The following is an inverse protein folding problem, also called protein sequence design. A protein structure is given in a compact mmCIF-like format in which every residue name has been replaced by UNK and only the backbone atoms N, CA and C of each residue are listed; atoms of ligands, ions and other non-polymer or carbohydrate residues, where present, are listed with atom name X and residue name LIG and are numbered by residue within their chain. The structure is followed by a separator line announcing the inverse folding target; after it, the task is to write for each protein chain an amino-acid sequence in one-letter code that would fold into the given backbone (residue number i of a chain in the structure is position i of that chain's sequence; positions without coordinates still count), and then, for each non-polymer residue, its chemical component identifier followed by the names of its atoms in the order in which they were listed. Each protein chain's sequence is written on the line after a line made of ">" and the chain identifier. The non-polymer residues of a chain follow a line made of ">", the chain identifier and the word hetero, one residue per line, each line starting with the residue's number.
data_IF_997077128117
#
_entry.id   IF_997077128117
#
_cell.length_a   1.000
_cell.length_b   1.000
_cell.length_c   1.000
_cell.angle_alpha   90.00
_cell.angle_beta   90.00
_cell.angle_gamma   90.00
#
_symmetry.space_group_name_H-M   'P 1'
#
loop_
_entity.id
_entity.type
_entity.pdbx_description
1 polymer ?
#
# COMPACT_ATOMS: atom_id res chain seq x y z
N UNK A 1 5.01 26.34 -23.40
CA UNK A 1 5.19 25.01 -22.39
C UNK A 1 6.36 25.32 -21.52
N UNK A 2 6.56 24.86 -20.41
CA UNK A 2 7.02 24.53 -19.39
C UNK A 2 8.28 23.65 -19.40
N UNK A 3 9.28 23.87 -19.93
CA UNK A 3 10.52 23.05 -20.08
C UNK A 3 10.79 22.57 -19.14
N UNK A 4 9.81 20.94 -18.51
CA UNK A 4 10.59 19.82 -17.63
C UNK A 4 11.01 18.88 -18.11
N UNK A 5 12.13 18.72 -17.37
CA UNK A 5 13.12 17.40 -17.37
C UNK A 5 12.61 16.26 -18.19
N UNK A 6 11.84 15.89 -18.90
CA UNK A 6 11.41 14.46 -19.56
C UNK A 6 11.98 13.91 -19.81
N UNK A 7 12.82 12.68 -19.83
CA UNK A 7 13.58 11.73 -20.53
C UNK A 7 12.54 10.87 -20.94
N UNK A 8 12.49 10.21 -22.00
CA UNK A 8 12.52 9.10 -22.43
C UNK A 8 12.94 8.27 -23.49
N UNK A 9 13.02 6.75 -22.98
CA UNK A 9 14.71 5.89 -23.23
C UNK A 9 13.64 4.81 -23.48
N UNK A 10 14.31 3.68 -24.59
CA UNK A 10 13.55 2.21 -24.62
C UNK A 10 14.50 1.59 -23.85
N UNK A 11 14.02 0.77 -23.20
CA UNK A 11 14.80 -0.48 -21.92
C UNK A 11 15.28 -1.34 -22.70
N UNK A 12 16.57 -1.48 -22.42
CA UNK A 12 17.41 -2.66 -23.33
C UNK A 12 17.51 -4.17 -22.24
N UNK A 13 16.00 -4.55 -22.10
CA UNK A 13 15.94 -5.45 -20.85
C UNK A 13 14.79 -5.72 -21.58
N UNK A 14 14.62 -7.39 -21.19
CA UNK A 14 12.60 -7.79 -21.78
C UNK A 14 11.94 -7.28 -20.51
N UNK A 15 10.49 -7.15 -21.40
CA UNK A 15 9.30 -7.09 -20.13
C UNK A 15 9.30 -7.63 -19.35
N UNK A 16 8.76 -7.28 -17.91
CA UNK A 16 8.75 -8.25 -16.76
C UNK A 16 8.10 -9.66 -17.39
N UNK A 17 7.18 -9.86 -18.04
CA UNK A 17 5.73 -10.57 -18.50
C UNK A 17 6.73 -11.73 -19.24
N UNK A 18 7.82 -11.35 -20.05
CA UNK A 18 8.53 -12.03 -21.04
C UNK A 18 9.73 -12.95 -20.19
N UNK A 19 10.23 -12.65 -18.70
CA UNK A 19 11.24 -13.05 -17.84
C UNK A 19 10.81 -14.48 -18.01
N UNK A 20 12.06 -15.61 -17.38
CA UNK A 20 11.56 -16.83 -16.87
C UNK A 20 11.07 -16.91 -15.85
N UNK A 21 11.63 -16.18 -14.49
CA UNK A 21 10.92 -15.80 -13.44
C UNK A 21 10.56 -15.11 -12.77
N UNK A 22 9.63 -14.84 -12.30
CA UNK A 22 9.01 -13.33 -11.64
C UNK A 22 8.34 -13.64 -10.31
N UNK A 23 8.35 -13.03 -9.33
CA UNK A 23 8.14 -12.95 -7.64
C UNK A 23 7.28 -11.61 -7.66
N UNK A 24 6.04 -11.63 -6.81
CA UNK A 24 5.47 -10.61 -6.83
C UNK A 24 4.58 -11.21 -5.40
N UNK A 25 4.66 -10.26 -3.98
CA UNK A 25 3.95 -10.76 -2.95
C UNK A 25 3.02 -9.66 -2.31
N UNK A 26 2.05 -10.18 -1.69
CA UNK A 26 0.90 -8.64 -1.46
C UNK A 26 0.91 -9.15 0.06
N UNK A 27 0.68 -8.24 0.91
CA UNK A 27 0.79 -8.50 2.36
C UNK A 27 -0.72 -7.48 2.59
N UNK A 28 -1.42 -8.27 3.26
CA UNK A 28 -3.25 -7.62 3.16
C UNK A 28 -3.32 -7.14 3.73
N UNK A 29 -4.68 -6.15 4.37
CA UNK A 29 -4.75 -5.42 5.29
C UNK A 29 -4.69 -5.48 6.67
N UNK A 30 -4.62 -6.76 7.17
CA UNK A 30 -4.75 -7.49 8.51
C UNK A 30 -3.15 -8.11 8.85
N UNK A 31 -2.37 -7.96 7.43
CA UNK A 31 -1.05 -7.83 8.27
C UNK A 31 -0.43 -6.73 9.03
N UNK A 32 0.27 -7.65 10.04
CA UNK A 32 1.20 -6.43 10.98
C UNK A 32 1.82 -5.02 10.27
N UNK A 33 2.67 -5.35 9.22
CA UNK A 33 2.89 -4.12 8.40
C UNK A 33 2.22 -3.09 7.60
N UNK A 34 0.98 -4.12 7.02
CA UNK A 34 -0.16 -3.14 6.85
C UNK A 34 -1.12 -2.60 7.25
N UNK A 35 -1.26 -2.93 8.77
CA UNK A 35 -1.92 -2.14 9.91
C UNK A 35 -0.96 -0.87 10.01
N UNK A 36 0.26 -0.77 10.39
CA UNK A 36 0.83 -0.23 10.65
C UNK A 36 0.76 1.16 9.61
N UNK A 37 1.18 0.53 8.10
CA UNK A 37 0.53 1.66 7.33
C UNK A 37 -0.83 2.37 6.60
N UNK A 38 -1.87 1.54 6.90
CA UNK A 38 -3.27 1.91 7.24
C UNK A 38 -3.62 2.89 8.56
N UNK A 39 -2.96 2.46 9.46
CA UNK A 39 -2.66 3.51 10.59
C UNK A 39 -2.09 4.73 9.93
N UNK A 40 -0.99 4.41 9.44
CA UNK A 40 -0.10 5.76 9.57
C UNK A 40 -1.20 6.66 8.48
N UNK A 41 -1.41 6.42 7.40
CA UNK A 41 -2.19 6.87 6.75
C UNK A 41 -3.55 7.61 7.26
N UNK A 42 -4.10 6.91 7.38
CA UNK A 42 -5.59 7.02 8.40
C UNK A 42 -5.05 8.17 9.54
N UNK A 43 -4.19 8.55 9.79
CA UNK A 43 -3.73 9.78 11.12
C UNK A 43 -3.53 10.72 9.84
N UNK A 44 -2.82 10.54 8.90
CA UNK A 44 -2.19 11.60 7.96
C UNK A 44 -3.65 12.41 7.20
N UNK A 45 -4.54 11.70 6.90
CA UNK A 45 -5.88 12.39 6.52
C UNK A 45 -6.31 13.09 7.11
N UNK A 46 -6.58 12.72 8.79
CA UNK A 46 -7.43 12.90 9.72
C UNK A 46 -6.72 14.29 10.08
N UNK A 47 -4.96 14.16 10.15
CA UNK A 47 -4.91 15.77 10.43
C UNK A 47 -4.46 16.35 8.84
N UNK A 48 -4.66 16.26 8.06
CA UNK A 48 -4.87 16.99 6.62
C UNK A 48 -6.42 17.66 7.13
N UNK A 49 -7.51 16.48 6.81
CA UNK A 49 -8.98 17.20 6.78
C UNK A 49 -8.53 18.22 8.26
N UNK A 50 -8.46 17.84 9.59
CA UNK A 50 -8.47 19.34 10.70
C UNK A 50 -7.56 20.32 10.57
N UNK A 51 -6.93 20.37 9.70
CA UNK A 51 -5.69 21.72 9.09
C UNK A 51 -6.54 22.33 8.26
N UNK A 52 -6.80 21.80 7.08
CA UNK A 52 -8.22 22.17 6.28
C UNK A 52 -9.16 22.78 7.03
N UNK A 53 -9.86 22.48 7.75
CA UNK A 53 -11.24 22.92 8.76
C UNK A 53 -10.87 23.95 9.53
N UNK A 54 -10.20 23.98 10.40
CA UNK A 54 -9.53 24.53 11.18
C UNK A 54 -8.76 26.02 10.74
N UNK A 55 -7.84 26.31 9.71
CA UNK A 55 -7.13 26.71 9.60
C UNK A 55 -6.94 27.39 7.75
N UNK A 56 -7.86 26.48 7.44
CA UNK A 56 -8.22 27.05 5.71
C UNK A 56 -7.02 26.09 4.75
N UNK A 57 -5.84 25.96 5.54
CA UNK A 57 -4.61 24.33 4.55
C UNK A 57 -4.07 23.64 5.38
N UNK A 58 -3.72 23.06 5.17
CA UNK A 58 -2.66 21.74 5.66
C UNK A 58 -1.05 22.47 6.20
N UNK A 59 -1.24 21.91 7.48
CA UNK A 59 0.23 22.35 8.04
C UNK A 59 1.32 21.11 7.93
N UNK A 60 2.44 21.31 8.39
CA UNK A 60 3.18 20.86 8.12
C UNK A 60 3.42 19.65 9.32
N UNK A 61 3.42 17.94 9.08
CA UNK A 61 3.39 16.92 9.93
C UNK A 61 3.83 15.74 8.93
N UNK A 62 4.33 14.56 9.37
CA UNK A 62 4.36 13.36 8.91
C UNK A 62 4.41 12.25 10.13
N UNK A 63 3.79 11.33 9.81
CA UNK A 63 3.17 10.36 11.06
C UNK A 63 3.53 8.95 10.08
N UNK A 64 4.70 8.90 9.60
CA UNK A 64 4.96 8.01 8.69
C UNK A 64 6.16 6.74 9.76
N UNK A 65 5.80 6.78 11.09
CA UNK A 65 6.95 5.78 11.60
C UNK A 65 6.07 4.95 12.86
N UNK A 66 4.50 3.95 12.10
CA UNK A 66 4.13 3.37 13.48
C UNK A 66 4.82 1.93 13.51
N UNK A 67 4.88 2.11 14.39
CA UNK A 67 5.76 0.57 14.82
C UNK A 67 4.31 -0.45 15.72
N UNK A 68 4.04 -1.78 15.49
CA UNK A 68 3.17 -2.58 15.89
C UNK A 68 4.17 -3.41 16.71
N UNK A 69 3.64 -4.11 17.93
CA UNK A 69 4.74 -4.54 18.70
C UNK A 69 3.57 -5.92 19.23
N UNK A 70 3.85 -7.10 18.67
CA UNK A 70 3.12 -8.09 18.94
C UNK A 70 2.00 -8.53 20.12
N UNK A 71 0.79 -9.21 20.38
CA UNK A 71 0.57 -9.65 21.49
C UNK A 71 0.76 -10.79 21.57
N UNK A 72 -0.22 -11.61 22.19
CA UNK A 72 0.03 -13.05 23.00
C UNK A 72 -1.82 -13.58 22.79
N UNK A 73 -2.26 -14.05 22.17
CA UNK A 73 -3.30 -14.62 22.03
C UNK A 73 -3.47 -16.56 22.21
N UNK A 74 -4.27 -16.95 22.65
CA UNK A 74 -4.71 -18.90 22.93
C UNK A 74 -5.80 -19.05 21.93
N UNK A 75 -6.09 -19.17 20.93
CA UNK A 75 -6.93 -19.49 19.56
C UNK A 75 -7.44 -21.08 19.34
N UNK A 76 -8.73 -21.12 19.93
CA UNK A 76 -9.44 -22.66 20.44
C UNK A 76 -10.33 -22.39 19.21
N UNK A 77 -10.64 -23.60 18.61
CA UNK A 77 -11.61 -24.02 17.96
C UNK A 77 -12.80 -23.36 19.12
N UNK A 78 -14.52 -22.78 17.98
CA UNK A 78 -15.16 -22.13 19.00
C UNK A 78 -15.06 -20.96 19.16
N UNK A 79 -13.65 -20.32 19.86
CA UNK A 79 -13.36 -19.19 20.48
C UNK A 79 -12.61 -19.50 21.61
N UNK A 80 -11.20 -18.65 21.44
CA UNK A 80 -10.34 -18.12 21.95
C UNK A 80 -10.20 -17.02 23.01
N UNK A 81 -8.96 -16.75 23.46
CA UNK A 81 -9.04 -15.34 24.00
C UNK A 81 -7.53 -14.88 23.88
N UNK A 82 -7.65 -13.56 23.83
CA UNK A 82 -6.42 -12.26 23.95
C UNK A 82 -5.58 -12.85 24.97
N UNK A 83 -4.47 -13.45 25.72
CA UNK A 83 -3.78 -13.05 27.11
C UNK A 83 -3.10 -11.59 26.64
N UNK A 84 -2.37 -11.22 26.14
CA UNK A 84 -1.27 -10.05 25.75
C UNK A 84 -1.94 -9.28 24.80
N UNK A 85 -2.49 -7.25 25.34
CA UNK A 85 -2.71 -7.27 23.77
C UNK A 85 -1.74 -6.86 23.07
N UNK A 86 -1.70 -6.47 21.69
CA UNK A 86 -0.91 -5.66 20.86
C UNK A 86 -1.04 -3.94 21.71
N UNK A 87 0.62 -3.93 21.03
CA UNK A 87 0.80 -2.75 21.28
C UNK A 87 1.27 -1.49 19.81
N UNK A 88 0.00 -0.43 19.97
CA UNK A 88 0.76 0.22 18.95
C UNK A 88 1.79 1.00 18.75
N UNK A 89 2.29 1.86 18.35
CA UNK A 89 2.90 3.42 19.10
C UNK A 89 2.90 4.00 17.50
N UNK A 90 2.33 5.11 17.58
CA UNK A 90 2.11 6.38 16.38
C UNK A 90 3.23 7.08 16.85
N UNK A 91 4.16 7.18 16.00
CA UNK A 91 5.59 8.85 15.80
C UNK A 91 5.25 9.50 14.53
N UNK A 92 5.51 10.65 15.03
CA UNK A 92 6.19 11.39 13.76
C UNK A 92 6.14 12.97 14.41
N UNK A 93 5.46 13.87 13.67
CA UNK A 93 5.90 15.38 13.71
C UNK A 93 4.44 15.56 13.59
N UNK A 94 3.78 17.22 14.29
CA UNK A 94 2.48 17.55 13.68
C UNK A 94 2.57 18.30 14.67
N UNK A 95 2.54 19.88 14.09
CA UNK A 95 1.99 21.22 14.24
C UNK A 95 0.66 21.42 15.10
N UNK A 96 1.06 21.76 16.19
CA UNK A 96 -0.01 21.58 17.45
C UNK A 96 -0.90 23.29 17.90
N UNK A 97 0.22 23.75 17.28
CA UNK A 97 -0.52 25.68 17.24
C UNK A 97 -0.42 26.15 16.14
N UNK A 98 -1.07 27.29 15.63
CA UNK A 98 -0.90 27.94 14.44
C UNK A 98 -1.88 29.03 14.91
N UNK A 99 -0.93 30.14 14.46
CA UNK A 99 -1.95 31.76 14.72
C UNK A 99 -2.66 32.03 16.11
N UNK A 100 -2.51 30.93 16.95
CA UNK A 100 -3.45 31.13 18.50
C UNK A 100 -4.25 30.15 18.40
N UNK A 101 -4.37 29.31 17.36
CA UNK A 101 -5.23 28.35 16.82
C UNK A 101 -4.87 26.62 17.23
N UNK A 102 -5.25 26.39 18.51
CA UNK A 102 -4.81 25.15 18.89
C UNK A 102 -5.43 23.65 17.84
N UNK A 103 -4.53 22.70 17.70
CA UNK A 103 -4.74 21.64 17.26
C UNK A 103 -4.69 20.22 18.09
N UNK A 104 -5.54 19.43 17.88
CA UNK A 104 -5.10 18.47 19.35
C UNK A 104 -4.78 17.26 18.10
N UNK A 105 -3.55 17.50 18.02
CA UNK A 105 -2.89 16.08 16.99
C UNK A 105 -2.97 14.64 17.75
N UNK A 106 -2.70 14.94 18.68
CA UNK A 106 -2.45 12.96 19.08
C UNK A 106 -4.16 12.68 19.46
N UNK A 107 -4.83 13.70 20.34
CA UNK A 107 -6.40 13.17 20.01
C UNK A 107 -6.91 12.77 18.15
N UNK A 108 -6.55 13.57 17.64
CA UNK A 108 -7.07 13.19 16.00
C UNK A 108 -6.25 12.17 15.61
N UNK A 109 -5.20 11.53 15.99
CA UNK A 109 -4.32 10.47 15.78
C UNK A 109 -4.92 9.26 16.40
N UNK A 110 -5.29 9.53 17.78
CA UNK A 110 -5.40 8.36 18.44
C UNK A 110 -7.37 8.01 17.65
N UNK A 111 -7.53 8.74 17.64
CA UNK A 111 -9.28 8.40 16.97
C UNK A 111 -9.25 7.81 15.86
N UNK A 112 -8.43 8.18 14.61
CA UNK A 112 -8.43 7.71 13.44
C UNK A 112 -7.71 6.56 13.70
N UNK A 113 -7.20 6.28 13.76
CA UNK A 113 -6.41 4.52 14.16
C UNK A 113 -7.02 3.97 14.89
N UNK A 114 -8.10 4.23 15.94
CA UNK A 114 -9.25 3.49 16.46
C UNK A 114 -10.01 3.09 15.46
N UNK A 115 -10.35 4.26 14.35
CA UNK A 115 -11.88 4.28 13.52
C UNK A 115 -10.92 2.98 12.29
N UNK A 116 -9.68 3.28 12.04
CA UNK A 116 -9.18 2.93 11.10
C UNK A 116 -9.15 0.91 11.43
N UNK A 117 -8.74 0.83 12.58
CA UNK A 117 -8.50 -0.65 13.29
C UNK A 117 -10.31 -1.39 13.51
N UNK A 118 -11.47 -0.35 13.96
CA UNK A 118 -12.53 -1.10 13.70
C UNK A 118 -13.08 -1.20 12.60
N UNK A 119 -12.81 -0.46 11.38
CA UNK A 119 -13.24 -0.51 9.70
C UNK A 119 -12.54 -1.93 9.66
N UNK A 120 -11.43 -1.98 9.33
CA UNK A 120 -10.47 -2.57 9.19
C UNK A 120 -10.32 -4.45 9.57
N UNK A 121 -10.15 -4.15 11.14
CA UNK A 121 -10.36 -5.69 11.80
C UNK A 121 -10.99 -5.86 12.78
N UNK A 122 -12.51 -5.60 12.72
CA UNK A 122 -13.87 -5.65 13.44
C UNK A 122 -13.98 -6.63 14.78
N UNK A 123 -12.92 -7.78 14.63
CA UNK A 123 -12.65 -8.98 15.82
C UNK A 123 -11.51 -8.11 16.38
N UNK A 124 -11.04 -6.90 16.24
CA UNK A 124 -10.05 -6.56 17.31
C UNK A 124 -10.50 -5.74 18.24
N UNK A 125 -10.55 -5.65 19.57
CA UNK A 125 -11.20 -4.54 20.68
C UNK A 125 -9.98 -3.53 20.73
N UNK A 126 -10.26 -2.37 20.14
CA UNK A 126 -9.38 -1.29 21.19
C UNK A 126 -9.59 -1.08 22.47
N UNK A 127 -8.51 -1.08 23.29
CA UNK A 127 -8.83 -0.99 24.41
C UNK A 127 -8.52 -2.16 25.65
N UNK A 128 -9.31 -3.55 24.74
CA UNK A 128 -8.54 -4.68 25.70
C UNK A 128 -7.70 -5.66 25.01
N UNK A 129 -7.64 -5.50 23.16
CA UNK A 129 -7.00 -6.33 22.68
C UNK A 129 -5.89 -5.84 22.05
N UNK A 130 -6.04 -4.88 21.88
CA UNK A 130 -5.14 -3.42 21.26
C UNK A 130 -4.98 -2.18 21.98
N UNK A 131 -3.77 -1.77 22.73
CA UNK A 131 -3.12 -0.46 23.54
C UNK A 131 -3.05 0.79 22.12
N UNK A 132 -2.93 1.64 22.13
CA UNK A 132 -2.64 2.43 21.08
C UNK A 132 -2.26 4.04 21.95
N UNK A 133 -0.98 4.02 21.90
CA UNK A 133 -0.07 5.38 22.01
C UNK A 133 0.71 5.83 21.15
N UNK A 134 0.29 7.72 21.17
CA UNK A 134 0.91 8.44 20.10
C UNK A 134 2.14 9.38 20.79
N UNK A 135 2.99 9.44 20.27
CA UNK A 135 3.90 10.28 20.76
C UNK A 135 4.36 11.40 19.48
N UNK A 136 3.35 12.40 18.90
CA UNK A 136 4.01 12.89 17.91
C UNK A 136 4.97 14.60 18.38
N UNK A 137 5.75 14.87 18.02
CA UNK A 137 6.76 15.81 18.43
C UNK A 137 6.38 16.86 17.25
N UNK A 138 6.37 17.92 17.81
CA UNK A 138 6.53 19.49 17.26
C UNK A 138 7.54 19.11 15.91
N UNK A 139 7.32 20.00 14.92
CA UNK A 139 8.24 20.04 13.51
C UNK A 139 8.63 21.60 13.99
N UNK A 140 10.09 21.85 13.44
CA UNK A 140 10.88 22.67 13.38
C UNK A 140 9.83 23.81 12.45
N UNK A 141 9.43 24.80 13.28
CA UNK A 141 8.47 25.50 12.57
C UNK A 141 9.35 26.02 11.40
N UNK A 142 10.89 26.13 10.42
CA UNK A 142 11.39 26.33 9.29
C UNK A 142 10.93 26.31 8.09
N UNK A 143 9.94 25.23 8.15
CA UNK A 143 9.28 25.02 7.12
C UNK A 143 7.85 25.40 6.53
N UNK A 144 7.61 26.61 7.37
CA UNK A 144 6.80 27.57 7.35
C UNK A 144 6.01 28.49 5.93
N UNK A 145 6.59 28.22 4.61
CA UNK A 145 6.04 28.47 3.64
C UNK A 145 6.05 28.07 2.64
N UNK A 146 5.05 27.06 2.35
CA UNK A 146 4.75 26.29 1.50
C UNK A 146 3.67 26.77 0.54
N UNK A 147 2.66 27.26 0.83
CA UNK A 147 1.10 28.57 0.46
C UNK A 147 2.34 29.36 0.55
N UNK A 148 2.19 30.66 -0.87
CA UNK A 148 1.88 31.51 -0.88
C UNK A 148 0.97 32.41 -0.65
N UNK A 149 0.72 33.41 -0.06
CA UNK A 149 -0.78 34.02 -0.04
C UNK A 149 -0.62 34.54 -1.60
N UNK A 150 -1.21 34.03 -2.60
CA UNK A 150 -1.79 34.59 -3.95
C UNK A 150 -1.82 33.13 -4.72
N UNK A 151 -2.80 32.41 -5.13
CA UNK A 151 -3.40 31.56 -6.08
C UNK A 151 -2.24 30.35 -6.51
N UNK A 152 -2.46 29.25 -6.02
CA UNK A 152 -2.41 28.25 -5.96
C UNK A 152 -0.16 28.13 -6.99
N UNK A 153 0.20 28.43 -5.81
CA UNK A 153 1.99 28.09 -6.27
C UNK A 153 1.89 26.87 -5.58
N UNK A 154 2.70 26.13 -6.64
CA UNK A 154 2.76 24.19 -6.79
C UNK A 154 3.89 24.55 -5.54
N UNK A 155 3.75 23.80 -4.39
CA UNK A 155 4.53 23.44 -3.37
C UNK A 155 6.15 22.90 -3.62
N UNK A 156 6.69 23.18 -2.85
CA UNK A 156 8.35 23.59 -2.93
C UNK A 156 8.71 21.72 -2.27
N UNK A 157 9.39 20.74 -2.90
CA UNK A 157 10.12 19.40 -2.58
C UNK A 157 10.50 19.51 -1.26
N UNK A 158 10.02 19.15 -0.36
CA UNK A 158 10.39 19.11 1.32
C UNK A 158 11.81 18.61 1.31
N UNK A 159 12.04 17.53 0.31
CA UNK A 159 13.47 17.19 0.50
C UNK A 159 13.67 16.76 -1.15
N UNK A 160 15.07 15.54 -1.12
CA UNK A 160 15.42 15.34 -2.30
C UNK A 160 15.23 13.71 -2.09
N UNK A 161 14.05 13.11 -3.06
CA UNK A 161 13.86 11.63 -2.96
C UNK A 161 13.25 11.23 -4.46
N UNK A 162 13.23 10.31 -4.31
CA UNK A 162 12.62 9.76 -5.68
C UNK A 162 11.14 8.68 -5.55
N UNK A 163 10.31 9.01 -6.73
CA UNK A 163 9.21 7.48 -7.02
C UNK A 163 9.22 7.31 -8.08
N UNK A 164 8.93 5.75 -7.75
CA UNK A 164 9.01 4.60 -9.02
C UNK A 164 7.47 4.37 -9.17
N UNK A 165 6.84 4.34 -10.72
CA UNK A 165 5.66 3.70 -10.85
C UNK A 165 5.95 2.71 -12.63
N UNK A 166 4.95 1.46 -12.67
CA UNK A 166 4.84 1.43 -13.58
C UNK A 166 3.63 0.37 -13.64
N UNK A 167 3.22 0.57 -15.47
CA UNK A 167 2.56 -0.58 -15.58
C UNK A 167 2.53 -0.75 -17.42
N UNK A 168 1.94 -1.66 -17.75
CA UNK A 168 0.60 -2.52 -16.75
C UNK A 168 1.39 -3.40 -15.97
N UNK A 169 0.76 -3.67 -14.70
CA UNK A 169 0.81 -4.86 -14.48
C UNK A 169 0.77 -6.07 -15.41
N UNK A 170 2.07 -7.34 -14.67
CA UNK A 170 1.80 -8.47 -15.21
C UNK A 170 0.59 -9.68 -14.81
N UNK A 171 0.12 -10.87 -15.40
CA UNK A 171 -0.56 -11.39 -15.26
C UNK A 171 -0.33 -11.57 -13.81
N UNK A 172 0.89 -12.30 -13.44
CA UNK A 172 1.07 -12.60 -11.86
C UNK A 172 0.72 -11.02 -10.52
N UNK A 173 1.48 -10.28 -11.56
CA UNK A 173 1.08 -9.18 -10.36
C UNK A 173 -0.47 -9.02 -10.35
N UNK A 174 -1.07 -9.39 -11.33
CA UNK A 174 -3.02 -8.70 -11.57
C UNK A 174 -3.31 -10.13 -10.58
N UNK A 175 -3.08 -10.85 -10.84
CA UNK A 175 -3.40 -12.40 -10.18
C UNK A 175 -3.22 -11.98 -8.47
N UNK A 176 -1.91 -11.87 -8.19
CA UNK A 176 -1.43 -11.51 -6.84
C UNK A 176 -2.68 -10.04 -5.55
N UNK A 177 -2.90 -9.26 -6.69
CA UNK A 177 -3.35 -7.60 -6.21
C UNK A 177 -4.71 -8.28 -5.66
N UNK A 178 -5.44 -9.03 -7.10
CA UNK A 178 -6.97 -8.77 -7.29
C UNK A 178 -7.13 -10.11 -6.16
N UNK A 179 -6.61 -10.99 -6.19
CA UNK A 179 -6.96 -12.70 -5.44
C UNK A 179 -6.95 -11.77 -3.55
N UNK A 180 -6.11 -11.05 -3.51
CA UNK A 180 -6.05 -10.49 -1.91
C UNK A 180 -7.31 -9.91 -1.67
N UNK A 181 -7.37 -8.61 -2.92
CA UNK A 181 -8.67 -7.51 -2.64
C UNK A 181 -9.53 -8.12 -2.61
N UNK A 182 -10.03 -9.54 -3.14
CA UNK A 182 -11.16 -10.23 -3.37
C UNK A 182 -11.90 -10.92 -2.28
N UNK A 183 -10.26 -11.74 -1.87
CA UNK A 183 -10.48 -12.47 -0.50
C UNK A 183 -10.71 -11.39 0.58
N UNK A 184 -10.22 -10.52 0.61
CA UNK A 184 -11.09 -9.48 1.87
C UNK A 184 -11.95 -8.71 1.72
N UNK A 185 -12.59 -8.38 0.30
CA UNK A 185 -13.49 -7.96 0.06
C UNK A 185 -14.94 -8.85 0.25
N UNK A 186 -15.17 -9.38 -1.37
CA UNK A 186 -16.02 -10.81 -1.94
C UNK A 186 -16.19 -12.10 -0.98
N UNK A 187 -15.12 -12.62 -1.32
CA UNK A 187 -15.35 -13.62 -0.15
C UNK A 187 -15.62 -13.82 1.47
N UNK A 188 -14.52 -12.67 2.20
CA UNK A 188 -14.76 -12.61 3.48
C UNK A 188 -16.26 -12.22 4.04
N UNK A 189 -17.29 -11.33 3.02
CA UNK A 189 -18.68 -10.90 3.03
C UNK A 189 -19.15 -12.06 3.12
N UNK A 190 -19.26 -13.00 2.74
CA UNK A 190 -19.87 -14.47 2.79
C UNK A 190 -19.11 -15.50 3.83
N UNK A 191 -17.69 -15.37 4.17
CA UNK A 191 -17.09 -16.31 5.03
C UNK A 191 -16.71 -15.18 5.65
N UNK A 192 -16.86 -15.16 6.92
CA UNK A 192 -16.58 -14.17 8.50
C UNK A 192 -15.67 -15.15 8.76
N UNK A 193 -14.73 -16.03 8.35
CA UNK A 193 -14.46 -17.58 9.09
C UNK A 193 -12.83 -16.64 8.82
N UNK A 194 -12.92 -15.88 7.72
CA UNK A 194 -11.66 -15.19 7.15
C UNK A 194 -10.88 -14.09 7.46
N UNK A 195 -10.27 -14.33 8.46
CA UNK A 195 -9.94 -13.09 8.89
C UNK A 195 -8.91 -11.83 7.33
N UNK A 196 -8.79 -10.77 8.56
CA UNK A 196 -8.54 -9.52 7.24
C UNK A 196 -6.81 -9.53 6.94
N UNK A 197 -6.25 -10.89 7.65
CA UNK A 197 -4.44 -11.24 7.58
C UNK A 197 -4.57 -11.76 6.68
N UNK A 198 -4.37 -11.82 5.13
CA UNK A 198 -4.19 -12.72 4.31
C UNK A 198 -2.83 -11.95 3.49
N UNK A 199 -2.05 -12.82 3.25
CA UNK A 199 -0.78 -12.72 2.73
C UNK A 199 -0.36 -14.03 1.50
N UNK A 200 -0.74 -13.02 0.40
CA UNK A 200 -0.33 -13.83 -0.92
C UNK A 200 0.99 -13.86 -1.58
N UNK A 201 1.35 -14.46 -2.42
CA UNK A 201 3.13 -14.65 -3.10
C UNK A 201 2.64 -15.35 -4.29
N UNK A 202 3.14 -14.52 -5.17
CA UNK A 202 3.17 -15.07 -6.48
C UNK A 202 4.52 -15.52 -7.04
N UNK A 203 4.65 -16.87 -7.62
CA UNK A 203 6.26 -17.54 -8.10
C UNK A 203 5.85 -17.93 -9.59
N UNK A 204 6.06 -17.13 -10.12
CA UNK A 204 6.03 -17.62 -12.08
C UNK A 204 7.03 -17.93 -12.01
N UNK A 205 7.43 -19.31 -12.77
CA UNK A 205 8.49 -19.75 -13.33
C UNK A 205 8.20 -20.41 -14.95
N UNK A 206 8.30 -19.55 -16.26
CA UNK A 206 7.81 -19.67 -17.25
C UNK A 206 6.04 -19.80 -17.61
N UNK A 207 5.84 -20.46 -17.71
CA UNK A 207 4.31 -20.88 -17.59
C UNK A 207 3.75 -21.83 -16.49
N UNK A 208 4.05 -21.67 -15.51
CA UNK A 208 3.81 -22.17 -14.63
C UNK A 208 3.69 -21.30 -13.03
N UNK A 209 2.51 -20.77 -12.42
CA UNK A 209 2.36 -20.15 -11.11
C UNK A 209 2.16 -20.72 -10.42
N UNK A 210 3.00 -20.65 -9.33
CA UNK A 210 2.55 -20.72 -8.27
C UNK A 210 2.02 -19.75 -7.41
N UNK A 211 0.89 -19.63 -6.60
CA UNK A 211 0.35 -18.35 -5.41
C UNK A 211 0.05 -19.35 -4.03
N UNK A 212 1.09 -18.55 -3.53
CA UNK A 212 1.11 -19.56 -1.91
C UNK A 212 0.42 -18.19 -0.91
N UNK A 213 -0.91 -18.62 -0.73
CA UNK A 213 -1.85 -17.99 0.39
C UNK A 213 -1.71 -18.08 1.95
N UNK A 214 -1.11 -17.03 2.16
CA UNK A 214 -1.38 -17.21 4.10
C UNK A 214 -2.10 -16.28 4.27
N UNK A 215 -3.35 -17.39 5.17
CA UNK A 215 -4.84 -16.78 5.29
C UNK A 215 -4.99 -17.20 6.99
N UNK A 216 -5.25 -16.24 7.61
CA UNK A 216 -5.63 -16.15 8.90
C UNK A 216 -6.85 -16.44 9.03
N UNK A 217 -7.83 -17.70 9.70
CA UNK A 217 -8.69 -18.12 10.42
C UNK A 217 -9.18 -17.96 11.68
N UNK A 218 -10.61 -17.31 11.49
CA UNK A 218 -10.93 -16.71 13.01
C UNK A 218 -11.81 -17.72 13.48
N UNK A 219 -11.33 -18.15 14.72
CA UNK A 219 -11.38 -19.12 16.06
C UNK A 219 -12.75 -19.80 15.97
N UNK A 220 -13.72 -18.28 16.37
CA UNK A 220 -15.03 -18.33 16.80
C UNK A 220 -15.91 -18.86 15.71
N UNK A 221 -15.33 -19.02 14.24
CA UNK A 221 -16.12 -19.22 13.37
C UNK A 221 -15.77 -20.84 12.78
N UNK A 222 -15.07 -21.78 13.71
CA UNK A 222 -14.42 -23.07 13.40
C UNK A 222 -14.98 -23.67 14.44
N UNK A 223 -15.52 -24.70 14.12
CA UNK A 223 -15.94 -25.52 15.62
C UNK A 223 -14.42 -26.53 15.30
N UNK A 224 -14.08 -27.11 14.25
CA UNK A 224 -13.28 -28.80 14.40
C UNK A 224 -12.87 -28.25 12.91
N UNK A 225 -11.09 -28.90 13.06
CA UNK A 225 -10.09 -29.42 12.07
C UNK A 225 -11.01 -29.53 10.92
N UNK A 226 -12.20 -30.34 10.92
CA UNK A 226 -12.55 -30.54 9.29
C UNK A 226 -13.24 -29.37 8.68
N UNK A 227 -13.71 -28.59 9.50
CA UNK A 227 -14.54 -27.33 9.26
C UNK A 227 -13.21 -26.26 8.98
N UNK A 228 -12.20 -26.40 9.51
CA UNK A 228 -10.92 -25.35 9.25
C UNK A 228 -10.41 -25.96 7.71
N UNK A 229 -10.32 -27.31 7.57
CA UNK A 229 -9.79 -27.53 6.45
C UNK A 229 -10.53 -27.31 5.14
N UNK A 230 -12.18 -27.45 5.36
CA UNK A 230 -12.94 -26.94 3.87
C UNK A 230 -12.90 -25.39 4.07
N UNK A 231 -12.29 -24.66 4.78
CA UNK A 231 -12.16 -23.38 4.54
C UNK A 231 -10.81 -23.08 4.19
N UNK A 232 -9.80 -24.14 4.07
CA UNK A 232 -8.46 -23.49 3.33
C UNK A 232 -8.94 -24.50 1.70
N UNK A 233 -9.62 -25.51 1.85
CA UNK A 233 -10.02 -25.81 0.48
C UNK A 233 -10.76 -24.31 0.10
N UNK A 234 -11.83 -23.60 0.15
CA UNK A 234 -12.67 -23.14 -0.37
C UNK A 234 -11.84 -21.78 -0.55
N UNK A 235 -10.89 -21.28 0.17
CA UNK A 235 -9.85 -20.06 -0.12
C UNK A 235 -8.70 -20.68 -1.68
N UNK A 236 -8.68 -21.82 -1.27
CA UNK A 236 -7.98 -22.74 -3.07
C UNK A 236 -8.18 -22.48 -3.98
N UNK A 237 -9.77 -22.78 -4.17
CA UNK A 237 -10.93 -22.90 -5.29
C UNK A 237 -11.36 -21.37 -5.36
N UNK A 238 -11.44 -20.78 -4.46
CA UNK A 238 -11.47 -18.89 -4.45
C UNK A 238 -10.75 -18.61 -5.66
N UNK A 239 -9.15 -18.27 -5.06
CA UNK A 239 -7.70 -17.64 -5.26
C UNK A 239 -7.68 -18.42 -7.10
N UNK A 240 -7.88 -19.70 -7.19
CA UNK A 240 -7.79 -20.39 -8.40
C UNK A 240 -9.00 -19.74 -9.50
N UNK A 241 -10.07 -19.81 -9.04
CA UNK A 241 -10.85 -18.94 -10.14
C UNK A 241 -10.41 -17.62 -10.24
N UNK A 242 -10.23 -16.22 -9.65
CA UNK A 242 -9.87 -15.37 -9.57
C UNK A 242 -8.31 -15.27 -10.66
N UNK A 243 -7.23 -16.40 -10.24
CA UNK A 243 -6.44 -16.54 -11.71
C UNK A 243 -6.82 -16.80 -12.59
N UNK A 244 -7.78 -17.78 -12.99
CA UNK A 244 -8.08 -18.07 -14.44
C UNK A 244 -8.70 -16.75 -15.23
N UNK A 245 -9.44 -15.65 -14.11
CA UNK A 245 -9.71 -14.65 -15.04
C UNK A 245 -8.10 -13.88 -15.58
N UNK A 246 -7.06 -14.35 -15.25
CA UNK A 246 -6.20 -13.08 -15.55
C UNK A 246 -4.83 -13.87 -16.66
N UNK A 247 -5.01 -15.13 -16.98
CA UNK A 247 -3.67 -16.25 -17.49
C UNK A 247 -4.74 -17.32 -17.96
N UNK A 248 -4.05 -17.70 -18.94
CA UNK A 248 -4.17 -19.29 -19.62
C UNK A 248 -3.08 -19.95 -18.87
N UNK A 249 -2.31 -19.84 -18.22
CA UNK A 249 -0.78 -20.20 -17.65
C UNK A 249 -1.13 -21.84 -16.77
N UNK A 250 -0.63 -22.91 -16.26
CA UNK A 250 -0.81 -23.27 -15.52
C UNK A 250 -0.97 -23.15 -14.05
N UNK A 251 -1.66 -22.74 -13.30
CA UNK A 251 -1.93 -22.37 -11.78
C UNK A 251 -1.70 -23.23 -10.92
N UNK A 252 -1.09 -23.27 -9.47
CA UNK A 252 -1.06 -24.06 -8.71
C UNK A 252 -1.30 -23.25 -7.05
N UNK A 253 -2.46 -23.35 -6.22
CA UNK A 253 -2.66 -22.83 -5.04
C UNK A 253 -2.63 -23.14 -4.09
N UNK A 254 -1.33 -22.55 -3.38
CA UNK A 254 -1.25 -23.44 -1.53
C UNK A 254 -1.93 -22.68 -0.84
N UNK A 255 -2.36 -22.99 -0.12
CA UNK A 255 -2.88 -22.29 1.31
C UNK A 255 -2.41 -23.11 2.51
N UNK A 256 -1.99 -21.92 3.44
CA UNK A 256 -1.92 -22.14 4.76
C UNK A 256 -0.43 -23.07 4.94
N UNK A 257 0.93 -23.36 4.09
CA UNK A 257 1.28 -24.01 3.88
C UNK A 257 2.12 -24.57 5.41
N UNK A 258 2.14 -24.09 6.29
CA UNK A 258 3.14 -24.08 7.57
C UNK A 258 2.34 -25.06 7.95
N UNK A 259 0.49 -25.10 7.79
CA UNK A 259 -0.28 -26.58 8.67
C UNK A 259 0.43 -27.84 8.45
N UNK A 260 0.45 -28.43 9.59
CA UNK A 260 0.41 -29.86 9.81
C UNK A 260 -0.64 -31.17 10.40
N UNK A 261 -0.84 -32.05 9.95
CA UNK A 261 -1.50 -32.86 10.83
C UNK A 261 -0.57 -33.53 11.62
N UNK A 262 -0.90 -33.47 13.07
CA UNK A 262 -0.12 -34.17 14.13
C UNK A 262 -1.49 -35.14 14.99
N UNK A 263 -0.90 -36.45 15.24
CA UNK A 263 -1.86 -36.86 16.46
C UNK A 263 -1.09 -36.27 18.00
N UNK A 264 -0.04 -35.59 18.16
CA UNK A 264 0.58 -35.16 19.32
C UNK A 264 0.45 -33.64 19.79
N UNK A 265 0.35 -33.02 18.02
CA UNK A 265 0.67 -31.28 18.38
C UNK A 265 -0.23 -31.12 16.85
N UNK A 266 -1.14 -30.20 16.76
CA UNK A 266 -1.69 -29.33 15.24
C UNK A 266 -1.18 -27.90 15.57
N UNK A 267 -0.80 -27.59 14.24
CA UNK A 267 -0.60 -26.44 13.82
C UNK A 267 -1.24 -25.84 12.42
N UNK A 268 -1.90 -25.10 12.87
CA UNK A 268 -3.37 -24.29 11.84
C UNK A 268 -2.55 -23.00 12.36
N UNK A 269 -3.43 -21.95 10.96
CA UNK A 269 -3.20 -20.62 10.70
C UNK A 269 -4.92 -20.50 11.34
N UNK A 270 -4.97 -20.42 13.17
CA UNK A 270 -6.15 -19.94 13.97
C UNK A 270 -5.45 -19.14 14.34
N UNK A 271 -6.76 -17.74 14.53
CA UNK A 271 -6.31 -16.67 15.36
C UNK A 271 -7.91 -16.38 16.15
N UNK A 272 -7.91 -15.38 17.08
CA UNK A 272 -8.97 -14.84 17.59
C UNK A 272 -9.62 -13.69 17.12
N UNK A 273 -8.55 -13.21 16.70
CA UNK A 273 -9.02 -11.32 15.86
C UNK A 273 -8.65 -11.26 14.58
N UNK A 274 -8.37 -12.58 14.15
CA UNK A 274 -7.78 -12.15 12.17
C UNK A 274 -6.81 -11.51 11.60
N UNK A 275 -5.98 -11.48 12.80
CA UNK A 275 -4.98 -11.35 12.31
C UNK A 275 -3.21 -11.99 13.41
N UNK A 276 -2.33 -11.63 12.60
CA UNK A 276 -1.04 -12.47 13.29
C UNK A 276 -0.02 -11.73 14.35
N UNK A 277 -0.85 -10.45 14.52
CA UNK A 277 -0.37 -9.79 15.34
C UNK A 277 -0.67 -10.26 16.57
N UNK A 278 -1.77 -10.57 16.73
CA UNK A 278 -1.89 -11.10 17.70
C UNK A 278 -0.64 -12.42 18.63
N UNK A 279 -0.29 -13.04 17.72
CA UNK A 279 0.73 -14.53 17.81
C UNK A 279 2.57 -14.06 17.79
N UNK A 280 2.73 -13.14 17.50
CA UNK A 280 4.14 -13.06 18.03
C UNK A 280 4.59 -11.86 16.59
N UNK A 281 3.99 -11.70 15.85
CA UNK A 281 4.56 -11.23 14.31
C UNK A 281 4.39 -9.42 14.56
N UNK A 282 5.55 -8.65 14.27
CA UNK A 282 5.74 -6.89 14.98
C UNK A 282 5.70 -6.54 13.37
N UNK A 283 4.73 -5.36 13.27
CA UNK A 283 4.83 -4.29 12.17
C UNK A 283 5.37 -2.72 12.18
N UNK A 284 5.38 -2.64 10.62
CA UNK A 284 5.81 -1.33 10.83
C UNK A 284 5.86 -0.78 9.22
N UNK A 285 5.38 1.18 9.56
CA UNK A 285 5.53 1.37 8.13
C UNK A 285 6.00 1.17 7.13
N UNK A 286 6.25 0.94 5.73
CA UNK A 286 7.16 1.21 4.74
C UNK A 286 7.54 -0.44 4.82
N UNK A 287 7.02 -1.11 5.51
CA UNK A 287 7.90 -2.86 5.51
C UNK A 287 7.01 -3.49 4.46
N UNK A 288 5.37 -2.95 3.93
CA UNK A 288 4.84 -3.94 3.32
C UNK A 288 4.81 -3.39 1.90
N UNK A 289 3.64 -3.26 1.00
CA UNK A 289 3.23 -3.09 0.15
C UNK A 289 4.23 -1.79 -0.86
N UNK A 290 4.11 -1.51 -1.93
CA UNK A 290 4.35 0.01 -2.66
C UNK A 290 3.51 0.62 -2.95
N UNK A 291 3.19 1.63 -3.36
CA UNK A 291 2.57 2.82 -3.45
C UNK A 291 1.13 2.26 -4.62
N UNK A 292 1.99 1.10 -5.34
CA UNK A 292 0.87 0.07 -6.43
C UNK A 292 -0.04 -0.78 -5.53
N UNK A 293 0.38 -1.21 -4.44
CA UNK A 293 0.27 -2.17 -4.12
C UNK A 293 0.76 -3.94 -3.92
N UNK A 294 1.72 -3.50 -4.46
CA UNK A 294 2.57 -4.61 -4.61
C UNK A 294 3.92 -4.48 -4.05
N UNK A 295 4.69 -5.66 -3.86
CA UNK A 295 6.35 -6.08 -3.55
C UNK A 295 6.61 -6.61 -5.14
N UNK A 296 7.30 -6.27 -6.05
CA UNK A 296 7.61 -6.33 -7.02
C UNK A 296 8.97 -6.62 -7.04
N UNK A 297 9.98 -7.61 -6.81
CA UNK A 297 11.65 -7.24 -7.27
C UNK A 297 11.96 -7.91 -7.95
N UNK A 298 11.14 -7.83 -9.12
CA UNK A 298 11.42 -7.55 -10.99
C UNK A 298 11.39 -6.83 -10.78
N UNK A 299 10.59 -5.96 -10.21
CA UNK A 299 10.59 -4.05 -11.09
C UNK A 299 11.50 -3.36 -10.03
N UNK A 300 11.89 -2.24 -10.58
CA UNK A 300 12.52 -0.99 -9.54
C UNK A 300 11.20 -0.77 -8.59
N UNK A 301 11.70 -0.66 -7.14
CA UNK A 301 10.61 -0.20 -6.37
C UNK A 301 11.34 1.30 -5.54
N UNK A 302 10.80 1.97 -5.19
CA UNK A 302 11.04 3.08 -4.29
C UNK A 302 11.40 2.50 -2.62
N UNK A 303 12.16 2.91 -2.20
CA UNK A 303 12.20 2.59 -0.44
C UNK A 303 11.59 3.62 0.23
N UNK A 304 10.95 4.50 -0.14
CA UNK A 304 10.38 5.29 0.68
C UNK A 304 8.83 4.96 0.89
N UNK A 305 8.27 4.93 1.99
CA UNK A 305 7.34 4.54 2.95
C UNK A 305 6.75 5.67 2.30
N UNK A 306 5.57 5.54 1.88
CA UNK A 306 4.10 6.64 1.17
C UNK A 306 3.38 6.75 2.24
N UNK A 307 2.48 5.77 3.65
CA UNK A 307 1.85 6.04 4.35
C UNK A 307 2.31 7.09 5.49
N UNK A 308 1.13 8.33 5.76
CA UNK A 308 1.34 9.07 6.82
C UNK A 308 2.56 10.64 6.37
N UNK A 309 2.97 10.00 5.07
CA UNK A 309 3.52 11.13 4.90
C UNK A 309 2.43 12.61 4.52
N UNK A 310 3.28 13.98 4.46
CA UNK A 310 2.36 15.00 4.03
C UNK A 310 2.41 14.93 2.27
N UNK A 311 0.92 14.79 2.39
CA UNK A 311 0.27 14.89 0.66
C UNK A 311 0.36 16.12 0.00
N UNK A 312 1.19 16.98 0.71
CA UNK A 312 1.48 18.51 0.12
C UNK A 312 2.81 18.77 -0.51
N UNK A 313 3.87 17.83 0.10
CA UNK A 313 5.01 18.54 -0.53
C UNK A 313 5.74 17.27 0.25
N UNK A 314 5.83 16.54 0.77
CA UNK A 314 6.41 14.83 0.83
C UNK A 314 6.58 14.64 -0.72
N UNK A 315 8.11 14.46 -0.77
CA UNK A 315 8.54 13.68 -2.39
C UNK A 315 8.18 12.31 -2.36
N UNK A 316 8.79 11.38 -1.31
CA UNK A 316 8.26 9.92 -1.40
C UNK A 316 7.30 9.52 -1.41
N UNK A 317 6.04 10.81 -0.92
CA UNK A 317 4.61 9.99 -1.25
C UNK A 317 4.13 10.36 -2.22
N UNK A 318 4.39 11.60 -3.26
CA UNK A 318 3.31 12.36 -4.13
C UNK A 318 4.43 11.56 -5.24
N UNK A 319 5.76 11.70 -5.20
CA UNK A 319 6.30 10.98 -6.99
C UNK A 319 6.19 9.13 -7.02
N UNK A 320 5.93 8.88 -5.56
CA UNK A 320 5.53 6.91 -5.92
C UNK A 320 3.83 6.92 -6.61
N UNK A 321 3.19 7.96 -6.22
CA UNK A 321 1.56 8.10 -5.90
C UNK A 321 1.67 8.18 -7.39
N UNK A 322 2.67 9.76 -7.60
CA UNK A 322 2.41 10.31 -9.40
C UNK A 322 3.02 9.31 -10.43
N UNK A 323 4.00 8.94 -9.96
CA UNK A 323 4.67 8.04 -10.57
C UNK A 323 3.51 6.71 -11.37
N UNK A 324 3.03 6.17 -10.34
CA UNK A 324 2.36 4.70 -10.94
C UNK A 324 1.14 5.54 -11.75
N UNK A 325 0.06 7.01 -11.31
CA UNK A 325 -0.65 6.75 -12.36
C UNK A 325 -0.18 7.65 -13.45
N UNK A 326 0.81 8.31 -13.58
CA UNK A 326 1.35 8.78 -14.86
C UNK A 326 1.48 7.00 -15.80
N UNK A 327 2.15 6.35 -15.03
CA UNK A 327 2.40 4.69 -15.97
C UNK A 327 0.76 4.27 -16.18
N UNK A 328 0.27 4.43 -15.75
CA UNK A 328 -1.20 3.73 -15.85
C UNK A 328 -2.13 4.86 -16.87
N UNK A 329 -1.60 5.73 -16.74
CA UNK A 329 -2.57 6.93 -18.34
C UNK A 329 -1.45 6.54 -19.40
N UNK A 330 -0.45 6.42 -19.26
CA UNK A 330 0.63 6.36 -20.49
C UNK A 330 -0.20 4.73 -21.30
N UNK A 331 0.07 3.75 -20.08
CA UNK A 331 -0.55 2.36 -20.64
C UNK A 331 -1.90 2.22 -21.54
N UNK A 332 -2.78 3.39 -20.55
CA UNK A 332 -3.93 3.55 -21.45
C UNK A 332 -4.48 4.18 -22.34
N UNK A 333 -3.32 5.16 -22.65
CA UNK A 333 -3.61 5.96 -23.74
C UNK A 333 -2.95 5.77 -25.18
N UNK A 334 -1.83 5.13 -24.59
CA UNK A 334 -0.62 4.52 -25.63
C UNK A 334 -1.00 3.25 -25.79
N UNK A 335 -1.27 2.57 -27.61
CA UNK A 335 -1.11 1.12 -27.72
C UNK A 335 0.41 0.93 -27.87
N UNK A 336 0.80 -0.21 -27.31
CA UNK A 336 1.90 -1.26 -27.78
C UNK A 336 2.83 -1.04 -26.94
N UNK A 337 2.77 -0.54 -25.46
CA UNK A 337 3.60 -0.72 -24.78
C UNK A 337 3.39 -2.13 -23.93
N UNK A 338 4.84 -2.93 -23.99
CA UNK A 338 4.76 -3.95 -23.34
C UNK A 338 4.98 -3.46 -21.84
N UNK A 339 5.90 -2.82 -21.62
CA UNK A 339 6.18 -2.46 -20.21
C UNK A 339 6.90 -1.09 -19.95
N UNK A 340 6.72 -0.43 -18.55
CA UNK A 340 6.48 1.02 -18.67
C UNK A 340 7.27 1.10 -17.53
N UNK A 341 8.44 2.02 -17.24
CA UNK A 341 8.45 2.29 -15.60
C UNK A 341 8.54 3.46 -15.73
N UNK A 342 8.25 4.33 -14.87
CA UNK A 342 8.21 6.13 -14.88
C UNK A 342 9.49 5.72 -13.28
N UNK A 343 10.17 6.88 -13.47
CA UNK A 343 11.40 7.56 -12.00
C UNK A 343 10.97 8.85 -12.44
N UNK A 344 10.14 9.21 -10.99
CA UNK A 344 10.86 10.43 -10.65
C UNK A 344 11.58 11.19 -9.95
N UNK A 345 12.85 12.07 -9.63
CA UNK A 345 13.44 12.63 -9.14
C UNK A 345 13.31 14.13 -8.39
N UNK A 346 13.09 14.41 -7.20
CA UNK A 346 12.88 15.27 -7.14
C UNK A 346 14.53 16.39 -6.79
N UNK A 347 14.42 17.83 -6.56
CA UNK A 347 15.80 17.67 -5.65
C UNK A 347 15.06 19.03 -4.47
N UNK A 348 15.38 19.03 -3.57
CA UNK A 348 15.16 19.82 -2.40
C UNK A 348 14.57 21.75 -2.52
N UNK A 349 13.46 22.35 -2.57
CA UNK A 349 13.46 23.19 -2.69
C UNK A 349 13.16 23.43 -4.19
N UNK A 350 12.67 22.78 -4.77
CA UNK A 350 12.40 23.10 -6.27
C UNK A 350 10.85 22.64 -6.01
N UNK A 351 9.73 23.28 -7.15
CA UNK A 351 8.44 23.13 -7.93
C UNK A 351 8.05 21.68 -7.39
N UNK A 352 7.04 20.84 -6.76
CA UNK A 352 7.40 19.06 -6.93
C UNK A 352 6.72 19.17 -8.49
N UNK A 353 6.37 19.99 -8.91
CA UNK A 353 5.56 19.66 -10.64
C UNK A 353 6.66 19.77 -11.76
N UNK A 354 8.41 19.70 -10.95
CA UNK A 354 9.26 20.32 -11.60
C UNK A 354 10.03 19.31 -11.42
N UNK A 355 10.06 18.40 -11.13
CA UNK A 355 11.28 17.58 -10.94
C UNK A 355 12.72 17.37 -11.45
N UNK A 356 13.85 16.87 -10.63
CA UNK A 356 14.81 17.12 -11.29
C UNK A 356 15.10 16.03 -12.26
N UNK A 357 14.51 15.01 -12.72
CA UNK A 357 14.19 14.44 -14.08
C UNK A 357 13.03 13.18 -13.63
N UNK A 358 12.28 13.56 -14.52
CA UNK A 358 11.43 12.85 -14.80
C UNK A 358 11.80 11.94 -16.35
N UNK A 359 11.80 10.22 -15.53
CA UNK A 359 12.47 9.44 -16.57
C UNK A 359 11.61 8.29 -16.80
N UNK A 360 11.39 8.47 -18.13
CA UNK A 360 10.40 7.18 -18.71
C UNK A 360 10.75 6.16 -19.56
N UNK A 361 10.44 4.84 -19.17
CA UNK A 361 11.87 3.86 -19.77
C UNK A 361 10.20 2.88 -20.07
N UNK A 362 10.67 2.26 -20.95
CA UNK A 362 9.41 2.21 -22.34
C UNK A 362 10.10 0.60 -22.59
N UNK A 363 9.30 -0.42 -22.89
CA UNK A 363 9.63 -1.76 -23.80
C UNK A 363 8.68 -1.82 -24.96
N UNK A 364 8.40 -1.52 -25.59
CA UNK A 364 7.76 -1.52 -26.78
C UNK A 364 7.19 -2.54 -27.42
N UNK A 365 5.93 -3.58 -27.89
CA UNK A 365 5.04 -4.06 -28.47
C UNK A 365 6.58 -4.37 -29.72
N UNK A 366 6.89 -5.90 -30.15
CA UNK A 366 7.45 -6.18 -30.95
C UNK A 366 7.19 -5.38 -32.52
N UNK A 367 6.12 -5.43 -32.88
CA UNK A 367 5.63 -4.79 -34.09
C UNK A 367 5.35 -3.25 -34.02
N UNK A 368 5.84 -2.15 -32.54
CA UNK A 368 5.41 -0.67 -32.49
C UNK A 368 6.98 0.22 -31.96
N UNK A 369 7.13 1.01 -33.23
CA UNK A 369 8.71 1.73 -33.30
C UNK A 369 8.24 2.65 -31.92
N UNK A 370 9.77 2.81 -31.07
CA UNK A 370 9.87 3.44 -30.57
C UNK A 370 9.60 5.24 -30.39
N UNK A 371 9.97 5.94 -31.73
CA UNK A 371 9.60 6.82 -32.26
C UNK A 371 8.10 7.43 -32.98
N UNK A 372 7.22 6.13 -32.91
CA UNK A 372 5.79 6.34 -33.33
C UNK A 372 4.98 6.22 -31.98
N UNK A 373 5.64 6.00 -30.49
CA UNK A 373 4.97 7.04 -29.26
C UNK A 373 6.04 7.64 -28.38
N UNK A 374 6.97 7.81 -28.77
CA UNK A 374 7.87 8.56 -27.96
C UNK A 374 6.77 10.00 -27.71
N UNK A 375 6.14 10.76 -28.55
CA UNK A 375 5.50 12.25 -28.16
C UNK A 375 4.60 12.23 -27.52
N UNK A 376 3.97 10.90 -27.52
CA UNK A 376 2.76 10.83 -26.95
C UNK A 376 3.04 10.72 -25.39
N UNK A 377 3.75 9.93 -24.92
CA UNK A 377 4.64 9.39 -23.42
C UNK A 377 5.14 10.90 -22.73
N UNK A 378 5.85 11.36 -23.59
CA UNK A 378 5.85 12.60 -22.87
C UNK A 378 4.73 14.08 -23.00
N UNK A 379 4.01 14.21 -23.38
CA UNK A 379 2.94 14.88 -23.64
C UNK A 379 2.14 14.28 -22.63
N UNK A 380 1.77 12.95 -22.52
CA UNK A 380 1.03 12.34 -20.94
C UNK A 380 2.03 12.74 -20.01
N UNK A 381 3.63 12.59 -19.69
CA UNK A 381 4.14 13.05 -18.65
C UNK A 381 3.92 14.08 -18.58
N UNK A 382 4.14 15.64 -18.91
CA UNK A 382 4.39 16.85 -18.73
C UNK A 382 2.92 17.32 -18.16
N UNK A 383 1.71 16.58 -18.95
CA UNK A 383 0.49 16.97 -18.64
C UNK A 383 0.19 16.14 -16.80
N UNK A 384 0.45 15.24 -16.80
CA UNK A 384 0.02 14.44 -15.04
C UNK A 384 1.31 15.13 -14.31
N UNK A 385 2.30 15.72 -14.72
CA UNK A 385 2.83 16.74 -13.87
C UNK A 385 2.74 17.83 -13.77
N UNK A 386 1.90 18.76 -14.97
CA UNK A 386 1.13 19.88 -14.87
C UNK A 386 0.32 19.68 -13.45
N UNK A 387 -0.37 18.66 -13.18
CA UNK A 387 -1.38 18.43 -12.34
C UNK A 387 -1.41 17.81 -10.85
N UNK A 388 -0.03 17.86 -10.73
CA UNK A 388 0.52 17.00 -9.57
C UNK A 388 0.03 17.43 -8.03
N UNK A 389 -1.11 18.45 -8.05
CA UNK A 389 -1.76 18.78 -6.95
C UNK A 389 -2.96 17.72 -7.03
N UNK A 390 -3.29 17.19 -8.19
CA UNK A 390 -4.71 16.22 -7.79
C UNK A 390 -4.42 15.60 -6.63
N UNK A 391 -3.29 14.80 -7.06
CA UNK A 391 -2.78 13.26 -6.19
C UNK A 391 -2.80 14.32 -4.69
N UNK A 392 -2.90 15.58 -3.95
CA UNK A 392 -2.71 16.12 -2.94
C UNK A 392 -4.42 15.89 -2.34
N UNK A 393 -5.54 16.20 -3.55
CA UNK A 393 -6.66 16.30 -2.85
C UNK A 393 -7.23 14.68 -3.09
N UNK A 394 -7.03 13.83 -4.00
CA UNK A 394 -7.32 12.67 -3.49
C UNK A 394 -6.78 11.68 -3.25
N UNK A 395 -5.55 11.79 -2.36
CA UNK A 395 -4.95 11.42 -1.28
C UNK A 395 -5.87 12.13 0.24
N UNK A 396 -6.38 13.16 0.08
CA UNK A 396 -6.74 14.09 1.33
C UNK A 396 -8.19 13.10 1.26
N UNK A 397 -9.42 13.24 0.30
CA UNK A 397 -10.39 12.68 0.15
C UNK A 397 -10.31 11.09 0.39
N UNK A 398 -9.45 10.62 0.13
CA UNK A 398 -9.23 9.33 0.01
C UNK A 398 -9.37 7.88 -1.07
N UNK A 399 -9.36 8.74 -2.12
CA UNK A 399 -9.74 8.10 -3.53
C UNK A 399 -8.38 7.52 -3.86
N UNK A 400 -6.91 8.10 -3.30
CA UNK A 400 -5.92 6.79 -3.92
C UNK A 400 -5.56 6.38 -2.74
N UNK A 401 -5.46 5.11 -2.98
CA UNK A 401 -4.60 4.21 -2.04
C UNK A 401 -3.02 4.44 -1.61
N UNK A 402 -2.13 4.17 -0.61
CA UNK A 402 -0.65 4.37 -0.60
C UNK A 402 -0.27 3.13 -0.34
N UNK A 403 -0.46 1.89 -0.35
CA UNK A 403 -0.16 0.67 -0.22
C UNK A 403 -1.22 -0.66 -0.61
#
# INVERSE_FOLDING_TARGET
>A
MTERNIQVEPIDRRAVEDQEIEIVERKGIGHPDSICDGIAESVSRALAQAYLDRVGKVLHYNTDETQLVAGNANPQFGGGEMIEPIYVLIVGRATKEYEGTKIPAETIALDAAREYLREQIPELDVGTDVILDVKLGEGSGDLQEVFGEDGATVPMANDTSFGVGHAPLTETEQIVLNAERRLNAEFAAENPVLGPDVKIMGKRQRDHIDVTVAAAMIDRYVADRAEYDAVVEAVRDYVRSVADEYTDREVTVHVNTADTAGEDEENIYLTTTGTSAEMGDDGSVGRGNRSNGLITPNRSMSMEATSGKNPVNHIGKIYNLLGTEIAKSVVDEVEGIRDLRIRLLSQIGRPIDRPHVADAEVVPEEDVGFSDIEEDIVDIVDRELADVTSITESVIDGELRTF
#
